data_IF_624378404883
#
_entry.id   IF_624378404883
#
_cell.length_a   1.000
_cell.length_b   1.000
_cell.length_c   1.000
_cell.angle_alpha   90.00
_cell.angle_beta   90.00
_cell.angle_gamma   90.00
#
_symmetry.space_group_name_H-M   'P 1'
#
loop_
_entity.id
_entity.type
_entity.pdbx_description
1 polymer ?
#
# COMPACT_ATOMS: atom_id res chain seq x y z
N UNK A 9 0.68 13.21 -0.27
CA UNK A 9 1.12 13.47 -1.63
C UNK A 9 2.13 12.41 -2.09
N UNK A 10 3.29 12.40 -1.45
CA UNK A 10 4.34 11.43 -1.79
C UNK A 10 4.43 10.34 -0.73
N UNK A 11 4.40 9.09 -1.18
CA UNK A 11 4.48 7.96 -0.27
C UNK A 11 5.35 6.85 -0.85
N UNK A 12 6.04 6.12 0.02
CA UNK A 12 6.91 5.03 -0.41
C UNK A 12 6.39 3.69 0.08
N UNK A 13 5.96 2.84 -0.86
CA UNK A 13 5.43 1.53 -0.52
C UNK A 13 6.44 0.43 -0.87
N UNK A 14 6.76 -0.41 0.12
CA UNK A 14 7.70 -1.49 -0.09
C UNK A 14 7.09 -2.83 0.30
N UNK A 15 7.02 -3.75 -0.65
CA UNK A 15 6.45 -5.08 -0.39
C UNK A 15 7.50 -6.03 0.15
N UNK A 16 7.06 -7.21 0.58
CA UNK A 16 7.97 -8.21 1.13
C UNK A 16 8.86 -8.80 0.03
N UNK A 17 8.53 -8.48 -1.22
CA UNK A 17 9.29 -8.98 -2.36
C UNK A 17 10.48 -8.06 -2.65
N UNK A 18 10.77 -7.16 -1.73
CA UNK A 18 11.88 -6.22 -1.89
C UNK A 18 11.60 -5.23 -3.01
N UNK A 19 10.32 -4.93 -3.22
CA UNK A 19 9.91 -3.99 -4.25
C UNK A 19 9.44 -2.68 -3.65
N UNK A 20 10.28 -1.66 -3.74
CA UNK A 20 9.96 -0.34 -3.20
C UNK A 20 9.63 0.64 -4.32
N UNK A 21 8.48 1.29 -4.22
CA UNK A 21 8.04 2.26 -5.22
C UNK A 21 7.68 3.59 -4.57
N UNK A 22 8.44 4.62 -4.91
CA UNK A 22 8.19 5.95 -4.37
C UNK A 22 7.55 6.87 -5.41
N UNK A 23 6.32 7.29 -5.16
CA UNK A 23 5.60 8.16 -6.08
C UNK A 23 5.21 9.47 -5.40
N UNK A 24 5.08 10.52 -6.19
CA UNK A 24 4.71 11.83 -5.67
C UNK A 24 3.39 12.30 -6.26
N UNK A 25 2.33 11.52 -6.03
CA UNK A 25 1.01 11.86 -6.54
C UNK A 25 -0.05 10.92 -5.95
N UNK A 26 -0.51 11.25 -4.75
CA UNK A 26 -1.52 10.43 -4.08
C UNK A 26 -2.87 11.13 -4.09
N UNK A 27 -3.95 10.34 -4.05
CA UNK A 27 -5.30 10.89 -4.06
C UNK A 27 -5.71 11.36 -2.67
N UNK A 28 -6.91 11.90 -2.57
CA UNK A 28 -7.41 12.41 -1.29
C UNK A 28 -8.75 11.75 -0.95
N UNK A 29 -9.24 10.90 -1.85
CA UNK A 29 -10.50 10.20 -1.64
C UNK A 29 -10.28 8.86 -0.98
N UNK A 30 -9.34 8.09 -1.52
CA UNK A 30 -9.03 6.77 -0.98
C UNK A 30 -7.58 6.70 -0.51
N UNK A 31 -6.66 7.11 -1.38
CA UNK A 31 -5.24 7.11 -1.04
C UNK A 31 -4.74 5.69 -0.81
N UNK A 32 -4.92 5.20 0.42
CA UNK A 32 -4.50 3.85 0.79
C UNK A 32 -5.22 2.81 -0.06
N UNK A 33 -6.54 2.79 0.03
CA UNK A 33 -7.35 1.85 -0.73
C UNK A 33 -7.02 1.92 -2.22
N UNK A 34 -6.80 3.13 -2.71
CA UNK A 34 -6.47 3.33 -4.13
C UNK A 34 -5.09 2.77 -4.45
N UNK A 35 -4.15 2.96 -3.53
CA UNK A 35 -2.78 2.48 -3.72
C UNK A 35 -2.74 0.95 -3.74
N UNK A 36 -3.36 0.35 -2.73
CA UNK A 36 -3.39 -1.11 -2.63
C UNK A 36 -4.20 -1.71 -3.77
N UNK A 37 -5.31 -1.08 -4.10
CA UNK A 37 -6.15 -1.58 -5.19
C UNK A 37 -5.49 -1.45 -6.53
N UNK A 38 -4.69 -0.41 -6.71
CA UNK A 38 -3.99 -0.17 -7.96
C UNK A 38 -2.81 -1.13 -8.12
N UNK A 39 -2.20 -1.50 -7.01
CA UNK A 39 -1.06 -2.41 -7.02
C UNK A 39 -1.50 -3.82 -7.40
N UNK A 40 -2.63 -4.26 -6.84
CA UNK A 40 -3.15 -5.58 -7.14
C UNK A 40 -3.63 -5.67 -8.58
N UNK A 41 -4.30 -4.62 -9.04
CA UNK A 41 -4.81 -4.59 -10.41
C UNK A 41 -3.66 -4.52 -11.42
N UNK A 42 -2.60 -3.83 -11.04
CA UNK A 42 -1.44 -3.69 -11.92
C UNK A 42 -0.78 -5.04 -12.18
N UNK A 43 -0.64 -5.84 -11.13
CA UNK A 43 -0.04 -7.16 -11.24
C UNK A 43 -1.04 -8.17 -11.80
N UNK A 44 -2.29 -7.74 -11.96
CA UNK A 44 -3.32 -8.61 -12.47
C UNK A 44 -4.08 -9.33 -11.37
N UNK A 45 -3.34 -9.86 -10.40
CA UNK A 45 -3.96 -10.57 -9.29
C UNK A 45 -3.28 -10.22 -7.97
N UNK A 46 -4.02 -10.36 -6.86
CA UNK A 46 -3.51 -10.07 -5.52
C UNK A 46 -2.46 -11.08 -5.07
N UNK A 47 -1.42 -10.60 -4.41
CA UNK A 47 -0.36 -11.47 -3.93
C UNK A 47 -0.88 -12.55 -3.00
N UNK A 48 -1.72 -12.16 -2.05
CA UNK A 48 -2.28 -13.09 -1.09
C UNK A 48 -3.09 -12.37 -0.03
N UNK A 49 -2.40 -11.67 0.87
CA UNK A 49 -3.07 -10.92 1.93
C UNK A 49 -3.11 -9.43 1.61
N UNK A 50 -2.04 -8.94 0.99
CA UNK A 50 -1.97 -7.53 0.62
C UNK A 50 -2.27 -6.63 1.82
N UNK A 51 -1.56 -6.86 2.91
CA UNK A 51 -1.77 -6.07 4.13
C UNK A 51 -0.50 -5.29 4.47
N UNK A 52 -0.63 -3.96 4.49
CA UNK A 52 0.50 -3.09 4.81
C UNK A 52 0.36 -2.50 6.20
N UNK A 53 1.49 -2.12 6.80
CA UNK A 53 1.49 -1.54 8.13
C UNK A 53 1.99 -0.10 8.10
N UNK A 54 1.14 0.83 8.50
CA UNK A 54 1.49 2.25 8.52
C UNK A 54 1.90 2.69 9.93
N UNK A 55 3.15 3.08 10.09
CA UNK A 55 3.66 3.53 11.37
C UNK A 55 3.44 2.47 12.44
N UNK A 56 3.55 1.20 12.04
CA UNK A 56 3.35 0.11 12.98
C UNK A 56 1.89 -0.14 13.30
N UNK A 57 1.01 0.54 12.56
CA UNK A 57 -0.42 0.39 12.77
C UNK A 57 -1.10 -0.18 11.53
N UNK A 58 -2.32 -0.69 11.69
CA UNK A 58 -3.07 -1.28 10.60
C UNK A 58 -4.34 -0.49 10.32
N UNK A 59 -5.05 -0.86 9.27
CA UNK A 59 -6.30 -0.18 8.89
C UNK A 59 -6.06 1.31 8.68
N UNK A 60 -5.80 1.69 7.44
CA UNK A 60 -5.55 3.09 7.10
C UNK A 60 -6.55 3.58 6.06
N UNK A 61 -7.40 2.67 5.58
CA UNK A 61 -8.40 3.02 4.58
C UNK A 61 -9.27 4.17 5.04
N UNK A 62 -9.57 4.20 6.33
CA UNK A 62 -10.39 5.26 6.90
C UNK A 62 -9.66 6.60 6.87
N UNK A 63 -8.34 6.54 6.73
CA UNK A 63 -7.52 7.75 6.68
C UNK A 63 -7.13 8.07 5.25
N UNK A 64 -8.05 7.83 4.32
CA UNK A 64 -7.80 8.10 2.91
C UNK A 64 -7.25 9.52 2.72
N UNK A 65 -8.11 10.51 2.98
CA UNK A 65 -7.72 11.91 2.84
C UNK A 65 -6.73 12.31 3.91
N UNK A 66 -6.89 11.76 5.10
CA UNK A 66 -6.01 12.06 6.23
C UNK A 66 -4.57 11.70 5.88
N UNK A 67 -4.40 10.73 4.99
CA UNK A 67 -3.07 10.30 4.57
C UNK A 67 -2.51 11.22 3.49
N UNK A 68 -3.40 11.96 2.83
CA UNK A 68 -2.98 12.88 1.77
C UNK A 68 -2.34 14.13 2.36
N UNK A 69 -2.64 14.41 3.63
CA UNK A 69 -2.10 15.58 4.31
C UNK A 69 -0.70 15.29 4.84
N UNK A 70 -0.30 14.02 4.80
CA UNK A 70 1.01 13.61 5.29
C UNK A 70 2.08 13.88 4.25
N UNK A 71 1.91 13.29 3.06
CA UNK A 71 2.86 13.46 1.98
C UNK A 71 4.29 13.12 2.45
N UNK A 72 4.39 12.16 3.34
CA UNK A 72 5.68 11.75 3.87
C UNK A 72 5.53 10.59 4.86
N UNK A 73 4.71 9.61 4.50
CA UNK A 73 4.49 8.46 5.36
C UNK A 73 4.95 7.16 4.73
N UNK A 74 6.00 6.57 5.28
CA UNK A 74 6.53 5.32 4.76
C UNK A 74 5.50 4.19 4.87
N UNK A 75 5.36 3.42 3.80
CA UNK A 75 4.41 2.31 3.78
C UNK A 75 5.10 0.99 3.46
N UNK A 76 4.68 -0.07 4.15
CA UNK A 76 5.27 -1.39 3.93
C UNK A 76 4.18 -2.43 3.71
N UNK A 77 4.14 -2.99 2.50
CA UNK A 77 3.15 -4.00 2.16
C UNK A 77 3.67 -5.40 2.49
N UNK A 78 2.75 -6.27 2.93
CA UNK A 78 3.12 -7.64 3.27
C UNK A 78 2.22 -8.64 2.56
N UNK A 79 2.84 -9.65 1.96
CA UNK A 79 2.09 -10.68 1.24
C UNK A 79 2.43 -12.08 1.77
N UNK A 80 1.45 -12.69 2.43
CA UNK A 80 1.64 -14.03 2.98
C UNK A 80 1.20 -15.10 1.98
N UNK A 81 2.19 -15.77 1.37
CA UNK A 81 1.91 -16.82 0.40
C UNK A 81 2.57 -18.13 0.81
N UNK A 82 1.78 -19.04 1.38
CA UNK A 82 2.29 -20.32 1.81
C UNK A 82 1.67 -21.46 1.00
N UNK A 83 0.45 -21.23 0.52
CA UNK A 83 -0.25 -22.23 -0.27
C UNK A 83 0.24 -22.23 -1.72
N UNK A 84 0.17 -21.07 -2.36
CA UNK A 84 0.62 -20.93 -3.74
C UNK A 84 0.86 -19.47 -4.09
N UNK A 85 1.64 -19.24 -5.15
CA UNK A 85 1.95 -17.89 -5.57
C UNK A 85 3.40 -17.52 -5.32
N UNK A 86 4.31 -18.28 -5.92
CA UNK A 86 5.74 -18.03 -5.75
C UNK A 86 6.22 -16.96 -6.73
#
# INVERSE_FOLDING_TARGET
MGHHHHHHMLLKVKTVSNKVIQITSLTDDNTIAELKGKLEESEGIPGNMIRLVYQGKQLEDEKRLKDYQMSAGATFHMVVALRAGC
#
